data_IF_664239208487
#
_entry.id   IF_664239208487
#
_cell.length_a   1.000
_cell.length_b   1.000
_cell.length_c   1.000
_cell.angle_alpha   90.00
_cell.angle_beta   90.00
_cell.angle_gamma   90.00
#
_symmetry.space_group_name_H-M   'P 1'
#
loop_
_entity.id
_entity.type
_entity.pdbx_description
1 polymer ?
#
# COMPACT_ATOMS: atom_id res chain seq x y z
N UNK A 1 11.86 -24.62 27.59
CA UNK A 1 11.28 -23.61 27.48
C UNK A 1 10.55 -23.64 25.67
N UNK A 2 9.20 -23.34 25.27
CA UNK A 2 8.98 -24.09 24.51
C UNK A 2 9.24 -22.61 23.57
N UNK A 3 9.31 -22.86 22.05
CA UNK A 3 10.56 -22.45 21.34
C UNK A 3 10.32 -21.00 21.19
N UNK A 4 11.21 -20.28 20.65
CA UNK A 4 11.26 -18.23 20.28
C UNK A 4 10.76 -18.18 18.80
N UNK A 5 9.66 -18.18 19.00
CA UNK A 5 8.73 -17.89 17.76
C UNK A 5 8.76 -16.53 17.73
N UNK A 6 9.65 -15.88 16.80
CA UNK A 6 9.72 -14.64 16.17
C UNK A 6 8.16 -13.75 16.12
N UNK A 7 8.09 -12.90 17.43
CA UNK A 7 6.79 -12.21 17.43
C UNK A 7 6.70 -11.31 15.99
N UNK A 8 5.54 -11.65 15.27
CA UNK A 8 5.52 -11.17 14.06
C UNK A 8 4.69 -9.34 14.36
N UNK A 9 6.06 -8.79 13.06
CA UNK A 9 5.84 -7.19 13.52
C UNK A 9 5.07 -6.69 12.81
N UNK A 10 4.99 -5.20 13.02
CA UNK A 10 3.95 -4.39 12.56
C UNK A 10 4.56 -4.40 11.08
N UNK A 11 6.28 -3.91 10.69
CA UNK A 11 6.18 -4.43 9.63
C UNK A 11 6.46 -5.43 8.66
N UNK A 12 6.11 -6.80 9.13
CA UNK A 12 5.74 -7.76 8.34
C UNK A 12 4.13 -7.57 7.96
N UNK A 13 3.41 -7.33 8.90
CA UNK A 13 1.92 -7.19 8.67
C UNK A 13 1.58 -6.07 7.25
N UNK A 14 2.36 -4.74 7.68
CA UNK A 14 1.88 -4.17 6.38
C UNK A 14 3.08 -4.94 4.75
N UNK A 15 4.08 -5.12 4.65
CA UNK A 15 4.65 -5.95 3.62
C UNK A 15 3.90 -6.91 3.42
N UNK A 16 2.97 -8.07 4.04
CA UNK A 16 2.26 -8.96 4.02
C UNK A 16 1.21 -8.56 3.51
N UNK A 17 0.09 -7.70 3.95
CA UNK A 17 -1.08 -7.06 3.79
C UNK A 17 -0.93 -6.24 2.22
N UNK A 18 0.17 -5.96 1.71
CA UNK A 18 0.10 -4.94 1.04
C UNK A 18 0.63 -6.24 -0.59
N UNK A 19 1.47 -7.32 0.21
CA UNK A 19 1.88 -8.66 -1.10
C UNK A 19 0.78 -9.10 -1.70
N UNK A 20 -0.20 -9.63 -0.38
CA UNK A 20 -1.32 -10.75 -0.56
C UNK A 20 -2.84 -9.59 -1.78
N UNK A 21 -3.10 -8.69 -0.93
CA UNK A 21 -4.07 -7.71 -1.35
C UNK A 21 -3.78 -7.51 -2.92
N UNK A 22 -2.04 -7.40 -3.49
CA UNK A 22 -1.89 -7.09 -4.94
C UNK A 22 -1.14 -7.79 -5.32
N UNK A 23 -1.46 -9.30 -5.06
CA UNK A 23 -1.12 -10.52 -5.55
C UNK A 23 -1.30 -10.47 -7.00
N UNK A 24 -2.26 -9.75 -7.80
CA UNK A 24 -2.21 -9.95 -9.09
C UNK A 24 -0.78 -9.51 -9.81
N UNK A 25 -0.17 -8.28 -9.09
CA UNK A 25 0.30 -7.69 -9.56
C UNK A 25 2.21 -8.98 -9.95
N UNK A 26 1.96 -9.58 -9.62
CA UNK A 26 3.24 -11.28 -9.53
C UNK A 26 3.89 -10.62 -8.75
N UNK A 27 4.12 -10.53 -7.88
CA UNK A 27 5.80 -10.42 -6.67
C UNK A 27 6.61 -11.16 -7.34
N UNK A 28 7.85 -10.95 -6.98
CA UNK A 28 8.70 -11.39 -7.28
C UNK A 28 8.87 -12.29 -8.67
N UNK A 29 9.02 -11.60 -9.86
CA UNK A 29 8.99 -11.79 -11.41
C UNK A 29 7.90 -12.96 -11.73
N UNK A 30 7.00 -12.79 -10.91
CA UNK A 30 5.51 -13.15 -11.02
C UNK A 30 4.75 -12.86 -12.32
N UNK A 31 4.46 -13.23 -13.37
CA UNK A 31 3.67 -12.62 -14.57
C UNK A 31 2.40 -11.75 -13.96
N UNK A 32 2.08 -10.17 -14.21
CA UNK A 32 0.86 -9.49 -13.78
C UNK A 32 -0.31 -10.55 -14.25
N UNK A 33 -1.53 -10.67 -13.71
CA UNK A 33 -2.77 -10.92 -14.19
C UNK A 33 -3.84 -9.88 -14.07
N UNK A 34 -4.71 -10.21 -14.96
CA UNK A 34 -6.13 -9.47 -14.99
C UNK A 34 -6.68 -9.29 -13.23
N UNK A 35 -7.12 -7.89 -12.52
CA UNK A 35 -8.22 -7.68 -11.52
C UNK A 35 -9.56 -7.49 -11.67
N UNK A 36 -10.34 -8.79 -11.01
CA UNK A 36 -11.37 -8.41 -11.06
C UNK A 36 -11.95 -7.28 -10.08
N UNK A 37 -13.75 -7.81 -9.91
CA UNK A 37 -14.25 -6.18 -9.65
C UNK A 37 -13.93 -6.33 -8.21
N UNK A 38 -14.11 -7.70 -7.43
CA UNK A 38 -14.43 -7.62 -6.07
C UNK A 38 -12.89 -7.25 -5.62
N UNK A 39 -11.21 -7.59 -6.25
CA UNK A 39 -10.31 -7.42 -6.10
C UNK A 39 -10.39 -5.84 -6.34
N UNK A 40 -10.61 -5.24 -7.29
CA UNK A 40 -10.24 -3.98 -7.42
C UNK A 40 -10.97 -3.11 -6.29
N UNK A 41 -11.78 -3.61 -5.68
CA UNK A 41 -12.32 -2.79 -4.63
C UNK A 41 -11.18 -2.80 -3.31
N UNK A 42 -11.40 -3.66 -2.99
CA UNK A 42 -10.24 -4.31 -1.51
C UNK A 42 -9.21 -3.90 -2.18
N UNK A 43 -8.68 -3.34 -3.18
CA UNK A 43 -7.28 -2.67 -3.45
C UNK A 43 -7.45 -1.12 -3.11
N UNK A 44 -8.84 -0.93 -3.88
CA UNK A 44 -8.87 0.54 -3.36
C UNK A 44 -9.13 0.70 -2.49
N UNK A 45 -10.03 0.34 -1.39
CA UNK A 45 -9.61 0.69 0.15
C UNK A 45 -8.91 0.61 0.96
N UNK A 46 -8.16 -0.57 0.29
CA UNK A 46 -6.15 -0.91 1.12
C UNK A 46 -5.51 0.34 1.11
N UNK A 47 -5.29 1.48 -0.42
CA UNK A 47 -4.81 2.22 -0.82
C UNK A 47 -5.27 3.78 0.16
N UNK A 48 -6.83 3.25 0.40
CA UNK A 48 -7.46 4.58 0.96
C UNK A 48 -6.61 4.22 2.20
N UNK A 49 -6.82 3.53 3.29
CA UNK A 49 -6.22 3.19 4.69
C UNK A 49 -4.63 3.72 4.74
N UNK A 50 -4.33 2.99 3.45
CA UNK A 50 -2.38 3.28 3.49
C UNK A 50 -2.01 5.06 3.31
N UNK A 51 -3.10 5.80 2.49
CA UNK A 51 -3.09 7.07 2.34
C UNK A 51 -3.20 7.68 4.13
N UNK A 52 -4.31 7.64 4.50
CA UNK A 52 -5.09 7.86 6.01
C UNK A 52 -4.04 8.05 6.81
N UNK A 53 -3.11 6.57 6.72
CA UNK A 53 -1.99 6.71 7.44
C UNK A 53 -0.88 7.34 7.00
N UNK A 54 -0.27 7.55 5.85
CA UNK A 54 1.03 8.19 5.55
C UNK A 54 0.80 9.72 5.98
N UNK A 55 -0.78 10.15 5.63
CA UNK A 55 -1.28 11.76 5.71
C UNK A 55 -1.33 12.11 7.42
N UNK A 56 -1.48 11.45 8.39
CA UNK A 56 -2.48 11.26 9.58
C UNK A 56 -3.16 12.02 9.26
N UNK A 57 -4.00 11.87 8.45
CA UNK A 57 -5.62 12.37 8.33
C UNK A 57 -6.82 11.98 9.34
N UNK A 58 -6.23 10.83 9.48
CA UNK A 58 -7.06 10.45 11.12
C UNK A 58 -6.62 11.77 12.34
N UNK A 59 -7.09 12.96 11.74
CA UNK A 59 -7.30 14.04 12.92
C UNK A 59 -7.88 13.09 14.47
N UNK A 60 -7.08 13.26 15.72
CA UNK A 60 -7.42 13.17 16.66
C UNK A 60 -7.23 12.28 17.17
N UNK A 61 -7.74 10.69 16.73
CA UNK A 61 -7.15 9.75 17.59
C UNK A 61 -5.70 9.40 18.14
N UNK A 62 -5.42 9.83 19.00
CA UNK A 62 -4.23 9.48 19.87
C UNK A 62 -4.50 7.94 19.77
N UNK A 63 -4.10 7.01 18.88
CA UNK A 63 -4.59 5.35 19.46
C UNK A 63 -3.57 5.43 20.71
N UNK A 64 -4.30 4.42 21.61
CA UNK A 64 -3.73 4.26 22.95
C UNK A 64 -3.36 2.58 22.42
N UNK A 65 -2.96 2.20 21.33
CA UNK A 65 -2.51 1.21 21.36
C UNK A 65 -0.75 1.73 21.05
N UNK A 66 0.01 1.34 21.87
CA UNK A 66 1.49 1.20 21.86
C UNK A 66 2.32 3.01 21.48
N UNK A 67 2.48 3.79 23.24
CA UNK A 67 3.25 4.74 22.67
C UNK A 67 4.31 4.81 21.27
N UNK A 68 4.91 3.67 20.90
CA UNK A 68 6.63 3.17 20.04
C UNK A 68 5.75 3.93 18.74
N UNK A 69 4.70 3.41 18.12
CA UNK A 69 4.20 3.23 16.38
C UNK A 69 3.32 4.59 15.82
N UNK A 70 3.53 5.51 16.40
CA UNK A 70 2.57 6.64 15.86
C UNK A 70 3.26 6.97 14.11
N UNK A 71 5.23 7.43 14.55
CA UNK A 71 5.88 7.63 13.38
C UNK A 71 5.94 6.36 12.84
N UNK A 72 6.89 5.23 13.10
CA UNK A 72 6.82 4.05 12.15
C UNK A 72 5.85 3.15 11.03
N UNK A 73 4.72 3.75 11.31
CA UNK A 73 3.51 3.00 10.94
C UNK A 73 3.06 4.21 9.96
N UNK A 74 3.44 5.26 10.50
CA UNK A 74 3.46 6.54 8.94
C UNK A 74 4.36 6.23 8.31
N UNK A 75 5.39 5.90 8.70
CA UNK A 75 6.84 5.80 7.16
C UNK A 75 6.77 4.44 6.67
N UNK A 76 6.13 3.19 7.51
CA UNK A 76 5.41 2.32 6.78
C UNK A 76 4.73 2.03 5.92
N UNK A 77 3.38 2.75 6.18
CA UNK A 77 2.73 2.84 4.84
C UNK A 77 3.06 4.43 3.86
N UNK A 78 3.86 4.70 4.06
CA UNK A 78 4.56 5.78 2.65
C UNK A 78 5.50 5.13 2.04
N UNK A 79 6.14 4.22 2.65
CA UNK A 79 6.70 2.54 1.97
C UNK A 79 6.35 2.18 1.25
N UNK A 80 4.95 1.58 1.71
CA UNK A 80 4.17 0.43 1.17
C UNK A 80 3.21 1.59 -0.01
N UNK A 81 3.20 2.53 -0.12
CA UNK A 81 2.93 2.82 -1.12
C UNK A 81 3.98 3.30 -2.47
N UNK A 82 5.20 3.62 -1.92
CA UNK A 82 6.07 4.08 -2.68
C UNK A 82 6.17 2.75 -3.46
N UNK A 83 6.28 1.50 -3.06
CA UNK A 83 6.64 0.43 -3.58
C UNK A 83 5.88 -0.24 -4.43
N UNK A 84 4.34 0.05 -3.54
CA UNK A 84 2.83 -0.33 -4.50
C UNK A 84 3.32 0.34 -6.19
N UNK A 85 3.39 1.82 -5.78
CA UNK A 85 3.10 2.78 -7.00
C UNK A 85 4.51 2.29 -7.68
N UNK A 86 5.54 2.15 -7.42
CA UNK A 86 6.90 1.28 -8.42
C UNK A 86 6.18 0.48 -9.15
N UNK A 87 5.60 -0.73 -8.54
CA UNK A 87 5.54 -1.99 -8.62
C UNK A 87 4.28 -1.83 -10.05
N UNK A 88 3.48 -0.65 -9.98
CA UNK A 88 2.21 -0.54 -10.70
C UNK A 88 2.39 0.02 -11.99
N UNK A 89 3.47 0.98 -11.60
CA UNK A 89 4.64 1.63 -12.82
C UNK A 89 5.23 0.53 -14.20
N UNK A 90 5.79 -0.23 -12.99
CA UNK A 90 6.50 -1.33 -14.30
C UNK A 90 5.35 -2.39 -14.72
N UNK A 91 4.01 -2.93 -14.52
CA UNK A 91 3.47 -4.09 -14.61
C UNK A 91 2.16 -3.24 -15.32
N UNK A 92 1.71 -2.19 -15.00
CA UNK A 92 0.43 -1.30 -16.05
C UNK A 92 0.42 -1.51 -17.59
N UNK A 93 1.88 -1.60 -18.12
CA UNK A 93 2.10 -1.35 -19.25
C UNK A 93 1.52 -3.07 -19.91
N UNK A 94 1.76 -3.90 -19.21
CA UNK A 94 1.80 -5.36 -20.00
C UNK A 94 0.47 -5.14 -20.57
N UNK A 95 0.14 -5.69 -22.19
CA UNK A 95 -0.58 -5.55 -23.06
C UNK A 95 -1.73 -6.69 -22.94
N UNK A 96 -0.90 -7.82 -22.40
CA UNK A 96 -1.86 -9.08 -21.75
C UNK A 96 -2.94 -8.54 -20.48
N UNK A 97 -2.97 -7.59 -19.96
CA UNK A 97 -3.89 -6.80 -18.89
C UNK A 97 -4.97 -6.60 -20.02
N UNK A 98 -6.11 -6.83 -19.33
CA UNK A 98 -7.43 -5.90 -19.86
C UNK A 98 -7.10 -4.67 -19.97
N UNK A 99 -8.47 -3.99 -20.29
CA UNK A 99 -8.22 -2.60 -20.46
C UNK A 99 -8.98 -1.96 -19.42
N UNK A 100 -9.39 -2.74 -18.95
CA UNK A 100 -9.72 -2.35 -17.04
C UNK A 100 -9.16 -2.44 -15.80
N UNK A 101 -8.54 -3.66 -16.21
CA UNK A 101 -7.21 -3.70 -14.86
C UNK A 101 -5.96 -2.31 -15.34
N UNK A 102 -5.31 -1.85 -16.53
CA UNK A 102 -4.73 -1.18 -16.83
C UNK A 102 -5.42 -0.14 -16.32
N UNK A 103 -6.64 0.25 -16.78
CA UNK A 103 -7.15 1.49 -16.28
C UNK A 103 -6.98 1.87 -14.82
N UNK A 104 -7.52 0.91 -13.89
CA UNK A 104 -7.64 0.75 -12.69
C UNK A 104 -5.90 0.78 -12.07
N UNK A 105 -4.96 0.00 -12.06
CA UNK A 105 -3.68 0.59 -12.12
C UNK A 105 -2.90 1.63 -12.10
N UNK A 106 -3.47 2.74 -13.46
CA UNK A 106 -3.10 3.76 -13.40
C UNK A 106 -3.86 4.57 -12.82
N UNK A 107 -5.04 4.44 -12.76
CA UNK A 107 -6.01 5.23 -11.75
C UNK A 107 -5.49 5.17 -10.33
N UNK A 108 -4.52 4.24 -9.67
CA UNK A 108 -4.58 3.94 -8.47
C UNK A 108 -2.99 4.41 -8.37
N UNK A 109 -1.98 4.73 -9.05
CA UNK A 109 -0.35 4.58 -9.38
C UNK A 109 -0.95 6.52 -8.88
N UNK A 110 -1.61 7.13 -9.66
CA UNK A 110 -2.17 8.50 -10.10
C UNK A 110 -2.37 8.91 -8.64
N UNK A 111 -3.62 8.25 -7.70
CA UNK A 111 -3.78 8.61 -6.51
C UNK A 111 -2.59 8.19 -5.33
N UNK A 112 -1.85 7.47 -5.68
CA UNK A 112 -0.66 7.37 -4.87
C UNK A 112 0.55 8.21 -4.85
N UNK A 113 0.54 8.97 -5.98
CA UNK A 113 1.50 9.65 -6.24
C UNK A 113 0.87 10.94 -6.12
N UNK A 114 -0.22 11.58 -5.92
CA UNK A 114 -0.79 12.84 -5.20
C UNK A 114 -0.86 12.98 -3.78
N UNK A 115 -0.87 11.84 -2.83
CA UNK A 115 -0.57 11.55 -1.59
C UNK A 115 0.26 11.89 -1.09
N UNK A 116 1.73 10.74 -2.14
CA UNK A 116 2.95 11.07 -1.73
C UNK A 116 3.40 12.36 -1.59
N UNK A 117 2.95 13.42 -2.45
CA UNK A 117 3.29 14.71 -3.10
C UNK A 117 2.76 15.65 -1.81
N UNK A 118 0.92 15.29 -1.66
CA UNK A 118 0.79 16.03 -0.28
C UNK A 118 1.73 15.85 0.93
N UNK A 119 1.56 14.49 0.69
CA UNK A 119 2.69 14.52 2.59
C UNK A 119 3.70 15.57 2.37
N UNK A 120 5.23 15.46 1.55
CA UNK A 120 6.05 16.52 1.38
C UNK A 120 5.74 18.01 2.05
N UNK A 121 4.34 18.29 1.09
CA UNK A 121 3.76 19.68 1.64
C UNK A 121 3.46 19.69 3.08
N UNK A 122 2.92 18.73 3.40
CA UNK A 122 2.53 19.24 4.76
C UNK A 122 3.62 19.13 6.00
N UNK A 123 4.67 17.94 5.74
CA UNK A 123 5.95 17.88 6.33
C UNK A 123 6.95 18.97 6.22
N UNK A 124 7.07 20.14 5.19
CA UNK A 124 7.60 21.28 4.82
C UNK A 124 6.77 22.50 5.59
N UNK A 125 5.57 22.33 5.97
CA UNK A 125 5.27 23.79 6.87
C UNK A 125 4.69 23.15 8.13
#
# INVERSE_FOLDING_TARGET
MPDGAEAFTIAEMFGTLTDEIWSELGWGGRRPVDVDSYRRNLQRIYVDQLIDKALDRVRGTRSNFNPSAPQDARALARHELERLAARISQVRSDRRLDRVTRAHLAETEARIDQALEASLVIDAG
#
